data_IF_626831193305
#
_entry.id   IF_626831193305
#
_cell.length_a   1.000
_cell.length_b   1.000
_cell.length_c   1.000
_cell.angle_alpha   90.00
_cell.angle_beta   90.00
_cell.angle_gamma   90.00
#
_symmetry.space_group_name_H-M   'P 1'
#
loop_
_entity.id
_entity.type
_entity.pdbx_description
1 polymer ?
#
# COMPACT_ATOMS: atom_id res chain seq x y z
N UNK A 1 19.28 -8.08 -2.78
CA UNK A 1 17.93 -7.47 -2.78
C UNK A 1 18.05 -5.42 -2.95
N UNK A 2 17.66 -4.90 -3.89
CA UNK A 2 18.05 -3.62 -3.32
C UNK A 2 16.94 -2.89 -1.72
N UNK A 3 15.93 -3.35 -1.76
CA UNK A 3 15.25 -3.04 -1.17
C UNK A 3 15.36 -3.29 -0.05
N UNK A 4 16.05 -4.73 0.31
CA UNK A 4 16.59 -5.05 1.70
C UNK A 4 17.96 -3.84 1.95
N UNK A 5 18.44 -4.03 0.92
CA UNK A 5 19.85 -2.88 1.09
C UNK A 5 19.28 -1.09 1.85
N UNK A 6 18.44 -0.84 0.76
CA UNK A 6 17.61 0.19 1.59
C UNK A 6 17.24 0.05 3.40
N UNK A 7 16.55 -0.88 3.72
CA UNK A 7 15.92 -1.31 4.83
C UNK A 7 16.53 -1.41 6.03
N UNK A 8 18.02 -1.96 5.55
CA UNK A 8 19.37 -2.23 6.42
C UNK A 8 19.84 -0.64 6.74
N UNK A 9 20.34 0.25 6.11
CA UNK A 9 20.55 1.31 5.91
C UNK A 9 19.13 2.96 6.33
N UNK A 10 18.02 2.18 6.61
CA UNK A 10 16.99 2.85 6.71
C UNK A 10 17.26 4.02 8.44
N UNK A 11 16.76 5.44 8.36
CA UNK A 11 16.71 5.45 9.35
C UNK A 11 15.70 5.26 10.03
N UNK A 12 15.45 5.25 11.60
CA UNK A 12 14.59 4.97 12.31
C UNK A 12 14.34 6.59 13.59
N UNK A 13 12.81 7.11 12.20
CA UNK A 13 12.21 8.04 13.86
C UNK A 13 11.09 7.91 14.67
N UNK A 14 10.77 7.85 15.50
CA UNK A 14 10.02 8.28 16.70
C UNK A 14 9.08 9.11 16.42
N UNK A 15 7.82 8.82 15.76
CA UNK A 15 7.19 10.29 15.59
C UNK A 15 6.11 11.00 16.54
N UNK A 16 6.05 10.10 17.97
CA UNK A 16 6.15 10.03 19.58
C UNK A 16 4.52 9.17 19.41
N UNK A 17 3.85 8.95 18.05
CA UNK A 17 2.73 7.79 17.99
C UNK A 17 3.44 6.24 17.85
N UNK A 18 4.17 6.04 16.59
CA UNK A 18 5.10 4.80 16.57
C UNK A 18 6.32 5.30 15.84
N UNK A 19 6.95 3.90 15.89
CA UNK A 19 8.15 4.17 14.83
C UNK A 19 8.64 3.72 13.24
N UNK A 20 8.52 5.00 12.52
CA UNK A 20 8.62 4.19 11.66
C UNK A 20 10.53 4.87 10.53
N UNK A 21 10.47 4.19 9.52
CA UNK A 21 11.64 4.23 8.83
C UNK A 21 11.52 5.54 7.45
N UNK A 22 12.95 6.22 7.77
CA UNK A 22 12.63 7.15 6.42
C UNK A 22 13.87 6.63 5.79
N UNK A 23 13.64 6.60 4.07
CA UNK A 23 14.37 5.70 3.00
C UNK A 23 13.87 6.37 1.71
N UNK A 24 14.70 6.08 0.67
CA UNK A 24 13.77 6.29 -0.57
C UNK A 24 13.34 5.87 -1.16
N UNK A 25 12.39 4.25 -0.89
CA UNK A 25 11.72 3.48 -1.33
C UNK A 25 10.44 4.29 -0.84
N UNK A 26 9.91 4.69 0.22
CA UNK A 26 8.94 4.89 1.22
C UNK A 26 8.62 6.21 1.08
N UNK A 27 10.13 7.08 1.32
CA UNK A 27 10.24 8.46 1.65
C UNK A 27 10.63 9.40 0.80
N UNK A 28 11.06 8.65 -0.66
CA UNK A 28 11.80 9.53 -1.75
C UNK A 28 13.19 10.61 -0.70
N UNK A 29 13.28 10.20 0.05
CA UNK A 29 14.59 10.75 0.85
C UNK A 29 16.06 9.77 1.32
N UNK A 30 17.11 9.66 0.49
CA UNK A 30 17.06 10.13 -0.64
C UNK A 30 16.45 9.67 -2.44
N UNK A 31 16.40 10.70 -3.15
CA UNK A 31 15.42 10.16 -4.16
C UNK A 31 15.69 8.70 -4.69
N UNK A 32 14.45 8.50 -4.64
CA UNK A 32 13.92 6.71 -5.03
C UNK A 32 14.70 6.37 -6.87
N UNK A 33 15.49 5.26 -6.58
CA UNK A 33 16.25 5.11 -7.47
C UNK A 33 15.19 4.31 -8.66
N UNK A 34 15.12 4.40 -9.86
CA UNK A 34 14.56 4.07 -10.75
C UNK A 34 14.58 2.24 -11.25
N UNK A 35 16.35 1.92 -10.28
CA UNK A 35 16.14 0.33 -10.62
C UNK A 35 15.49 0.01 -9.24
N UNK A 36 15.22 0.51 -7.77
CA UNK A 36 14.71 -0.38 -6.47
C UNK A 36 13.16 -0.08 -7.00
N UNK A 37 12.85 0.43 -8.06
CA UNK A 37 11.19 0.36 -8.05
C UNK A 37 10.73 -0.67 -9.09
N UNK A 38 11.85 -0.74 -9.59
CA UNK A 38 11.65 -1.60 -11.03
C UNK A 38 12.09 -3.21 -10.17
N UNK A 39 12.78 -3.44 -9.61
CA UNK A 39 12.96 -4.56 -8.62
C UNK A 39 11.84 -4.90 -7.68
N UNK A 40 10.97 -4.29 -7.26
CA UNK A 40 9.92 -4.18 -6.21
C UNK A 40 8.57 -4.94 -7.36
N UNK A 41 8.74 -3.70 -8.05
CA UNK A 41 7.24 -4.01 -8.90
C UNK A 41 7.53 -5.57 -9.52
N UNK A 42 8.21 -5.73 -10.54
CA UNK A 42 8.46 -7.24 -10.76
C UNK A 42 7.96 -8.09 -9.61
N UNK A 43 8.60 -8.00 -8.53
CA UNK A 43 8.52 -9.16 -7.43
C UNK A 43 7.51 -8.93 -6.91
N UNK A 44 6.53 -7.80 -7.34
CA UNK A 44 5.05 -7.58 -6.88
C UNK A 44 4.31 -8.52 -7.98
N UNK A 45 4.72 -8.07 -8.94
CA UNK A 45 3.83 -8.93 -10.48
C UNK A 45 3.99 -10.12 -10.11
N UNK A 46 5.28 -11.17 -9.87
CA UNK A 46 5.44 -12.56 -9.75
C UNK A 46 4.64 -12.89 -8.49
N UNK A 47 4.19 -12.17 -7.57
CA UNK A 47 3.39 -12.58 -6.25
C UNK A 47 1.44 -12.18 -6.71
N UNK A 48 1.22 -11.73 -7.58
CA UNK A 48 -0.35 -10.89 -7.87
C UNK A 48 -1.23 -11.58 -8.90
N UNK A 49 -2.32 -12.48 -8.65
CA UNK A 49 -3.22 -12.78 -9.63
C UNK A 49 -3.07 -11.79 -10.40
N UNK A 50 -2.88 -12.05 -12.01
CA UNK A 50 -2.93 -11.04 -12.84
C UNK A 50 -4.69 -11.18 -13.81
N UNK A 51 -5.46 -12.22 -13.24
CA UNK A 51 -7.03 -12.13 -13.35
C UNK A 51 -7.85 -10.79 -12.87
N UNK A 52 -7.13 -9.81 -12.70
CA UNK A 52 -7.78 -8.50 -12.40
C UNK A 52 -7.78 -7.45 -13.40
N UNK A 53 -8.73 -6.52 -13.32
CA UNK A 53 -9.57 -5.71 -14.04
C UNK A 53 -8.61 -4.24 -13.82
N UNK A 54 -8.40 -3.69 -12.71
CA UNK A 54 -7.54 -2.73 -12.00
C UNK A 54 -6.60 -2.80 -10.75
N UNK A 55 -5.91 -2.29 -10.52
CA UNK A 55 -4.83 -1.86 -9.75
C UNK A 55 -5.35 -0.74 -8.70
N UNK A 56 -5.47 -1.10 -7.73
CA UNK A 56 -6.10 0.30 -6.43
C UNK A 56 -4.77 0.32 -5.64
N UNK A 57 -4.28 1.56 -5.92
CA UNK A 57 -3.64 2.09 -4.43
C UNK A 57 -3.98 3.18 -3.67
N UNK A 58 -3.85 3.57 -2.57
CA UNK A 58 -3.72 4.99 -1.98
C UNK A 58 -2.65 5.80 -2.46
N UNK A 59 -2.80 7.32 -2.10
CA UNK A 59 -1.59 8.22 -2.77
C UNK A 59 -0.92 8.61 -1.14
N UNK A 60 -0.01 8.83 -0.62
CA UNK A 60 0.78 9.13 -1.66
C UNK A 60 2.15 7.61 -1.92
N UNK A 61 2.63 7.57 -0.71
CA UNK A 61 3.80 6.42 -1.34
C UNK A 61 3.59 5.33 -1.65
N UNK A 62 2.78 4.44 -1.71
CA UNK A 62 2.66 3.57 -2.97
C UNK A 62 1.84 3.48 -4.43
N UNK A 63 1.91 5.11 -4.39
CA UNK A 63 1.34 5.78 -6.05
C UNK A 63 2.47 5.09 -6.93
N UNK A 64 3.78 5.32 -6.62
CA UNK A 64 5.30 5.42 -7.62
C UNK A 64 5.04 3.84 -7.67
N UNK A 65 4.84 2.62 -7.02
CA UNK A 65 4.76 1.59 -6.79
C UNK A 65 3.59 0.88 -7.79
N UNK A 66 2.47 1.39 -7.55
CA UNK A 66 1.37 1.06 -8.22
C UNK A 66 1.35 1.31 -9.79
N UNK A 67 1.90 2.60 -10.15
CA UNK A 67 1.66 3.02 -11.67
C UNK A 67 3.12 2.35 -11.73
N UNK A 68 4.20 1.99 -11.85
CA UNK A 68 5.35 1.38 -12.41
C UNK A 68 4.52 0.05 -12.43
N UNK A 69 4.11 -1.17 -11.87
CA UNK A 69 2.91 -2.08 -11.62
C UNK A 69 2.19 -2.10 -13.37
N UNK A 70 0.93 -0.62 -13.43
CA UNK A 70 -0.13 -0.87 -14.31
C UNK A 70 0.61 -0.41 -15.49
N UNK A 71 2.23 0.10 -15.55
CA UNK A 71 2.65 0.41 -16.95
C UNK A 71 3.52 -1.06 -17.17
N UNK A 72 3.90 -2.25 -16.61
CA UNK A 72 4.49 -3.13 -16.55
C UNK A 72 3.37 -4.11 -16.99
N UNK A 73 2.35 -3.86 -16.52
CA UNK A 73 0.92 -5.42 -16.87
C UNK A 73 -0.08 -4.48 -18.13
N UNK A 74 -0.27 -3.56 -18.11
CA UNK A 74 -1.04 -2.75 -18.79
C UNK A 74 -2.23 -2.33 -18.28
N UNK A 75 -2.42 -3.31 -16.97
CA UNK A 75 -3.45 -2.91 -15.84
C UNK A 75 -4.06 -1.49 -15.63
N UNK A 76 -5.17 -0.86 -15.92
CA UNK A 76 -5.39 0.29 -15.58
C UNK A 76 -5.17 0.70 -14.11
N UNK A 77 -4.59 1.82 -13.47
CA UNK A 77 -4.56 2.54 -12.22
C UNK A 77 -6.00 3.07 -11.85
N UNK A 78 -6.25 2.60 -10.69
CA UNK A 78 -7.65 3.05 -9.61
C UNK A 78 -6.52 3.76 -8.76
N UNK A 79 -7.00 4.95 -8.07
CA UNK A 79 -6.30 5.58 -7.11
C UNK A 79 -7.44 6.17 -5.85
N UNK A 80 -7.32 6.25 -4.66
CA UNK A 80 -8.01 6.46 -3.35
C UNK A 80 -6.85 7.84 -3.24
N UNK A 81 -7.68 8.91 -3.31
CA UNK A 81 -7.36 10.29 -2.74
C UNK A 81 -7.50 10.89 -1.29
N UNK A 82 -6.41 12.03 -0.56
CA UNK A 82 -6.74 12.50 0.40
C UNK A 82 -7.48 13.77 0.32
N UNK A 83 -7.44 14.46 -0.27
CA UNK A 83 -8.61 15.26 -0.84
C UNK A 83 -9.73 15.70 -1.99
N UNK A 84 -10.30 16.37 -1.74
CA UNK A 84 -11.74 16.40 -2.33
C UNK A 84 -12.00 16.97 -3.68
N UNK A 85 -10.37 17.63 -4.10
CA UNK A 85 -10.80 19.02 -5.18
C UNK A 85 -11.45 18.76 -6.44
N UNK A 86 -12.56 19.27 -6.27
CA UNK A 86 -13.65 19.29 -7.51
C UNK A 86 -14.09 17.65 -7.67
N UNK A 87 -14.11 16.72 -6.75
CA UNK A 87 -14.09 15.43 -6.91
C UNK A 87 -15.66 15.13 -5.98
N UNK A 88 -15.92 15.76 -4.95
CA UNK A 88 -17.01 15.54 -4.63
C UNK A 88 -18.62 15.66 -5.52
N UNK A 89 -18.70 16.33 -6.44
CA UNK A 89 -19.47 16.15 -7.59
C UNK A 89 -19.42 15.02 -8.35
N UNK A 90 -17.59 14.45 -8.82
CA UNK A 90 -17.72 13.40 -9.84
C UNK A 90 -17.41 12.25 -9.15
N UNK A 91 -16.93 12.32 -7.85
CA UNK A 91 -16.91 10.79 -7.50
C UNK A 91 -17.63 10.95 -5.85
N UNK A 92 -18.25 9.74 -6.40
CA UNK A 92 -19.43 9.38 -5.30
C UNK A 92 -19.26 8.27 -3.93
N UNK A 93 -17.67 7.94 -4.62
CA UNK A 93 -17.38 7.02 -3.93
C UNK A 93 -16.44 7.32 -2.48
N UNK A 94 -16.84 7.97 -1.50
CA UNK A 94 -16.41 8.71 -0.60
C UNK A 94 -16.26 8.24 1.26
N UNK A 95 -15.25 7.88 1.77
CA UNK A 95 -15.76 6.78 2.65
C UNK A 95 -14.59 7.45 3.38
N UNK A 96 -14.35 6.80 4.97
CA UNK A 96 -13.54 7.39 6.21
C UNK A 96 -12.70 6.17 6.27
N UNK A 97 -11.29 7.33 6.76
CA UNK A 97 -10.01 6.46 6.98
C UNK A 97 -9.58 6.71 8.27
N UNK A 98 -9.20 5.52 8.95
CA UNK A 98 -8.08 5.63 9.73
C UNK A 98 -7.05 5.21 9.88
N UNK A 99 -5.99 5.88 9.72
CA UNK A 99 -4.43 4.96 9.65
C UNK A 99 -3.23 5.24 10.42
N UNK A 100 -2.41 5.30 10.27
CA UNK A 100 -0.98 5.82 11.63
C UNK A 100 -0.68 7.21 10.96
N UNK A 101 -1.02 7.68 9.96
CA UNK A 101 -0.81 8.69 9.27
C UNK A 101 -1.67 9.80 9.06
N UNK A 102 -2.89 9.20 9.23
CA UNK A 102 -4.13 9.98 8.91
C UNK A 102 -5.75 9.55 9.29
N UNK A 103 -6.28 10.54 9.69
CA UNK A 103 -8.07 10.06 9.81
C UNK A 103 -8.56 11.32 9.05
N UNK A 104 -9.88 10.72 8.56
CA UNK A 104 -10.60 11.94 7.75
C UNK A 104 -11.26 10.69 6.68
N UNK A 105 -11.83 11.79 5.57
CA UNK A 105 -12.31 11.26 4.67
C UNK A 105 -11.12 10.85 2.82
N UNK A 106 -11.24 9.62 2.29
CA UNK A 106 -10.64 9.59 1.05
C UNK A 106 -11.88 9.36 -0.43
N UNK A 107 -11.56 9.64 -1.09
CA UNK A 107 -11.85 9.90 -2.35
C UNK A 107 -11.47 8.39 -3.27
N UNK A 108 -12.43 7.27 -3.74
CA UNK A 108 -11.83 5.73 -4.32
C UNK A 108 -12.40 6.28 -5.67
N UNK A 109 -10.91 6.51 -6.49
CA UNK A 109 -11.43 6.76 -8.20
C UNK A 109 -11.16 5.92 -8.72
N UNK A 110 -12.07 5.67 -10.31
CA UNK A 110 -11.88 4.45 -10.80
C UNK A 110 -12.19 2.76 -10.54
N UNK A 111 -13.28 3.27 -9.54
CA UNK A 111 -13.83 1.65 -9.26
C UNK A 111 -15.05 1.84 -9.56
N UNK A 112 -15.89 0.92 -10.51
CA UNK A 112 -16.85 0.39 -11.41
C UNK A 112 -17.27 -0.70 -10.31
N UNK A 113 -18.83 -1.38 -10.40
CA UNK A 113 -19.55 -2.32 -9.70
C UNK A 113 -18.80 -3.43 -10.97
N UNK A 114 -18.25 -4.62 -10.13
CA UNK A 114 -17.82 -5.71 -10.68
C UNK A 114 -16.60 -5.74 -11.49
N UNK A 115 -15.15 -4.52 -11.05
CA UNK A 115 -14.31 -4.70 -11.05
C UNK A 115 -13.89 -5.82 -10.40
N UNK A 116 -12.80 -6.43 -10.90
CA UNK A 116 -11.75 -7.34 -10.19
C UNK A 116 -10.24 -6.28 -9.80
N UNK A 117 -9.98 -6.59 -8.23
CA UNK A 117 -9.22 -5.53 -7.90
C UNK A 117 -7.63 -6.17 -7.31
N UNK A 118 -6.43 -5.54 -8.16
CA UNK A 118 -5.44 -5.72 -6.74
C UNK A 118 -5.56 -4.79 -5.88
N UNK A 119 -4.91 -4.36 -4.41
CA UNK A 119 -4.57 -3.40 -3.67
C UNK A 119 -3.13 -4.02 -3.61
N UNK A 120 -2.42 -2.80 -4.01
CA UNK A 120 -0.93 -2.62 -3.89
C UNK A 120 -0.91 -1.28 -2.76
N UNK A 121 0.65 -1.40 -2.51
CA UNK A 121 0.67 -0.15 -0.75
C UNK A 121 2.10 -1.09 -1.06
N UNK A 122 3.08 0.56 -0.51
CA UNK A 122 4.65 0.37 -0.17
C UNK A 122 4.89 -0.65 1.07
N UNK A 123 3.71 -0.34 2.30
CA UNK A 123 4.15 -0.98 3.54
C UNK A 123 2.85 -0.82 4.67
N UNK A 124 2.86 -2.13 4.81
CA UNK A 124 1.95 -3.04 6.19
C UNK A 124 2.90 -2.64 7.61
N UNK A 125 1.90 -1.90 7.59
CA UNK A 125 2.03 -1.03 9.29
C UNK A 125 0.95 -1.56 10.71
N UNK A 126 0.15 -1.08 10.91
CA UNK A 126 -1.18 -1.40 11.45
C UNK A 126 -2.27 -2.19 10.68
N UNK A 127 -2.58 -2.19 9.47
CA UNK A 127 -3.31 -2.54 8.41
C UNK A 127 -4.58 -1.39 8.17
N UNK A 128 -4.74 -0.77 8.73
CA UNK A 128 -5.60 0.45 8.75
C UNK A 128 -6.34 0.74 7.27
N UNK A 129 -5.12 1.90 6.87
CA UNK A 129 -5.10 1.70 5.46
C UNK A 129 -5.69 0.46 4.34
N UNK A 130 -5.06 -0.48 3.87
CA UNK A 130 -5.26 -1.90 3.64
C UNK A 130 -7.06 -2.22 3.93
N UNK A 131 -7.06 -1.91 5.36
CA UNK A 131 -8.64 -2.71 5.93
C UNK A 131 -9.72 -1.50 4.92
N UNK A 132 -9.33 -0.56 4.94
CA UNK A 132 -10.15 0.53 4.69
C UNK A 132 -10.25 0.94 3.37
N UNK A 133 -9.26 0.95 2.23
CA UNK A 133 -9.17 0.20 0.83
C UNK A 133 -10.39 -0.68 0.65
N UNK A 134 -9.82 -2.18 0.96
CA UNK A 134 -10.72 -3.34 1.19
C UNK A 134 -12.64 -2.95 1.35
N UNK A 135 -12.59 -2.19 2.43
CA UNK A 135 -13.99 -1.99 2.53
C UNK A 135 -14.25 -1.10 1.41
N UNK A 136 -13.73 0.18 1.06
CA UNK A 136 -14.05 0.73 -0.12
C UNK A 136 -14.57 0.32 -1.18
N UNK A 137 -13.36 -0.55 -2.02
CA UNK A 137 -13.38 -0.83 -2.93
C UNK A 137 -14.94 -2.30 -2.93
N UNK A 138 -15.35 -2.82 -1.80
CA UNK A 138 -16.31 -3.72 -1.67
C UNK A 138 -17.87 -2.62 -1.50
N UNK A 139 -17.71 -1.66 -0.88
CA UNK A 139 -18.61 -0.74 -0.77
C UNK A 139 -19.63 0.29 -2.00
N UNK A 140 -18.27 0.22 -3.42
CA UNK A 140 -18.06 0.59 -4.74
C UNK A 140 -18.27 -0.57 -5.58
N UNK A 141 -19.18 -1.54 -4.75
CA UNK A 141 -19.38 -3.01 -5.82
C UNK A 141 -18.20 -3.91 -6.63
N UNK A 142 -16.89 -3.56 -5.87
CA UNK A 142 -15.59 -4.01 -6.16
C UNK A 142 -15.29 -5.71 -5.94
N UNK A 143 -14.90 -6.37 -6.25
CA UNK A 143 -14.34 -7.86 -5.63
C UNK A 143 -12.67 -7.35 -5.70
N UNK A 144 -12.14 -7.53 -4.02
CA UNK A 144 -10.76 -7.42 -3.90
C UNK A 144 -10.29 -8.80 -4.49
N UNK A 145 -9.19 -8.86 -5.25
CA UNK A 145 -8.96 -10.50 -5.36
C UNK A 145 -7.31 -10.62 -5.21
N UNK A 146 -6.87 -9.78 -4.90
CA UNK A 146 -5.54 -9.58 -4.27
C UNK A 146 -5.01 -8.59 -2.76
N UNK A 147 -4.38 -8.43 -2.18
CA UNK A 147 -3.74 -7.50 -1.48
C UNK A 147 -2.01 -7.66 -1.37
N UNK A 148 -1.35 -6.74 -1.86
CA UNK A 148 -0.01 -6.93 -1.89
C UNK A 148 0.25 -5.76 -1.12
N UNK A 149 1.42 -6.00 -0.38
CA UNK A 149 2.88 -4.80 0.22
C UNK A 149 3.85 -5.00 0.09
N UNK A 150 5.04 -4.56 -0.13
CA UNK A 150 6.31 -4.54 -0.62
C UNK A 150 6.81 -4.63 0.50
N UNK A 151 6.46 -3.99 1.98
CA UNK A 151 7.12 -4.18 3.34
C UNK A 151 6.25 -4.76 4.68
N UNK A 152 6.53 -5.28 5.51
CA UNK A 152 5.72 -5.49 6.51
C UNK A 152 6.04 -5.13 7.86
N UNK A 153 5.73 -4.13 8.82
CA UNK A 153 6.13 -4.32 10.03
C UNK A 153 5.44 -5.09 11.03
N UNK A 154 5.71 -6.39 11.08
CA UNK A 154 5.88 -7.44 11.60
C UNK A 154 5.11 -7.14 13.34
N UNK A 155 5.66 -6.62 13.88
CA UNK A 155 5.07 -6.15 15.54
C UNK A 155 4.18 -5.63 15.72
N UNK A 156 3.44 -5.14 14.26
CA UNK A 156 1.88 -4.44 14.43
C UNK A 156 0.79 -5.30 14.27
N UNK A 157 1.43 -6.68 13.66
CA UNK A 157 0.27 -7.69 13.48
C UNK A 157 -0.77 -7.31 12.20
N UNK A 158 -0.23 -6.04 11.24
CA UNK A 158 -1.00 -5.78 10.45
C UNK A 158 -2.04 -6.70 9.65
N UNK A 159 -1.34 -7.95 9.41
CA UNK A 159 -2.07 -8.89 8.63
C UNK A 159 -3.22 -9.56 9.34
N UNK A 160 -2.80 -10.00 10.68
CA UNK A 160 -3.87 -10.61 11.22
C UNK A 160 -5.22 -9.72 11.18
N UNK A 161 -4.54 -8.04 11.61
CA UNK A 161 -6.03 -7.34 12.04
C UNK A 161 -6.81 -7.64 10.23
N UNK A 162 -5.73 -7.43 9.48
CA UNK A 162 -7.02 -7.27 8.02
C UNK A 162 -7.54 -8.41 8.01
N UNK A 163 -6.79 -9.84 7.75
CA UNK A 163 -7.72 -10.84 7.91
C UNK A 163 -8.76 -11.14 8.71
N UNK A 164 -8.54 -10.66 10.25
CA UNK A 164 -9.30 -10.47 11.17
C UNK A 164 -11.16 -9.85 10.68
N UNK A 165 -10.42 -8.94 10.53
CA UNK A 165 -11.22 -7.29 9.50
C UNK A 165 -11.94 -7.83 8.55
N UNK A 166 -11.51 -8.25 7.67
CA UNK A 166 -11.97 -8.23 6.25
C UNK A 166 -11.77 -10.03 5.49
N UNK A 167 -11.57 -10.51 6.39
CA UNK A 167 -11.51 -12.26 5.68
C UNK A 167 -10.35 -12.43 4.67
N UNK A 168 -9.61 -10.89 4.08
CA UNK A 168 -8.45 -11.05 3.04
C UNK A 168 -7.64 -11.26 3.41
N UNK A 169 -6.45 -11.95 3.11
CA UNK A 169 -4.84 -11.88 3.32
C UNK A 169 -3.84 -11.24 2.56
N UNK A 170 -2.74 -10.69 3.36
CA UNK A 170 -1.99 -9.98 2.88
C UNK A 170 -0.97 -10.41 2.33
N UNK A 171 -0.60 -10.36 1.51
CA UNK A 171 0.89 -10.88 0.47
C UNK A 171 1.97 -9.75 0.71
N UNK A 172 3.48 -10.00 1.33
CA UNK A 172 4.48 -9.15 1.18
C UNK A 172 5.42 -9.88 0.75
N UNK A 173 6.36 -8.67 0.35
CA UNK A 173 7.81 -9.36 -0.28
C UNK A 173 8.94 -9.26 0.81
N UNK A 174 8.66 -8.69 2.35
CA UNK A 174 9.66 -8.14 3.13
C UNK A 174 9.06 -7.96 4.48
N UNK A 175 9.47 -8.88 5.01
CA UNK A 175 9.18 -8.45 6.74
C UNK A 175 11.07 -7.40 7.28
N UNK A 176 9.94 -6.77 8.41
CA UNK A 176 10.65 -5.81 9.37
C UNK A 176 10.13 -5.71 10.94
N UNK A 177 11.03 -5.97 11.48
CA UNK A 177 11.31 -5.45 12.44
C UNK A 177 11.81 -4.07 13.03
N UNK A 178 11.30 -3.27 14.06
CA UNK A 178 11.52 -1.70 14.35
C UNK A 178 11.48 -2.07 15.93
N UNK A 179 12.55 -1.62 16.14
CA UNK A 179 13.06 -1.86 17.97
C UNK A 179 14.32 -0.53 17.96
N UNK A 180 14.53 -0.01 19.20
CA UNK A 180 15.78 0.69 19.68
C UNK A 180 16.05 1.77 18.50
N UNK A 181 15.30 2.44 17.74
CA UNK A 181 15.62 3.16 16.30
C UNK A 181 16.57 2.57 15.77
N UNK A 182 16.53 0.99 15.38
CA UNK A 182 16.75 0.28 14.40
C UNK A 182 15.85 -0.40 13.94
N UNK A 183 16.31 -1.14 12.72
CA UNK A 183 15.64 -1.96 11.41
C UNK A 183 16.31 -3.26 11.40
N UNK A 184 15.71 -4.06 11.58
CA UNK A 184 15.69 -5.50 11.77
C UNK A 184 15.10 -6.20 10.18
N UNK A 185 16.06 -6.41 9.29
CA UNK A 185 15.47 -7.34 8.10
C UNK A 185 14.91 -8.75 8.65
N UNK A 186 13.39 -9.21 8.55
CA UNK A 186 13.74 -10.81 8.95
C UNK A 186 13.95 -11.33 7.65
N UNK A 187 14.35 -13.06 7.54
CA UNK A 187 14.37 -13.67 6.95
C UNK A 187 13.69 -14.46 6.56
#
# INVERSE_FOLDING_TARGET
MLLKDIYKNARVINSGKTLTTVNEFTDQLPALRPEVLIEVAHKIIQLMDLEIDKIVTEEDKGAPLATAISLFTGIPLAMARWYPYCLDELNHNVVQISSEYFEGKMYLNGIEPGDRVAIIDDTLSTGGAVISLIESVQKSGGEVKDVICAVEKIQNNGKIKVKDKTGIEVKTIMKIYLENEKVTVIE
#
